data_IF_988727047507
#
_entry.id   IF_988727047507
#
_cell.length_a   1.000
_cell.length_b   1.000
_cell.length_c   1.000
_cell.angle_alpha   90.00
_cell.angle_beta   90.00
_cell.angle_gamma   90.00
#
_symmetry.space_group_name_H-M   'P 1'
#
loop_
_entity.id
_entity.type
_entity.pdbx_description
1 polymer ?
#
# COMPACT_ATOMS: atom_id res chain seq x y z
N UNK A 1 12.04 11.99 -20.01
CA UNK A 1 12.43 12.64 -18.32
C UNK A 1 11.71 11.68 -17.70
N UNK A 2 10.59 10.88 -18.25
CA UNK A 2 9.84 9.84 -17.11
C UNK A 2 10.51 8.98 -15.99
N UNK A 3 11.31 8.65 -16.81
CA UNK A 3 12.37 7.51 -16.44
C UNK A 3 13.44 8.16 -15.67
N UNK A 4 14.09 9.18 -15.72
CA UNK A 4 14.93 9.96 -15.04
C UNK A 4 14.12 10.41 -13.50
N UNK A 5 13.20 10.56 -13.88
CA UNK A 5 12.03 10.98 -12.30
C UNK A 5 11.93 10.07 -11.85
N UNK A 6 11.33 8.86 -12.20
CA UNK A 6 10.70 7.16 -11.58
C UNK A 6 12.39 6.98 -11.21
N UNK A 7 13.88 6.92 -11.73
CA UNK A 7 14.93 6.74 -10.82
C UNK A 7 15.20 7.74 -9.82
N UNK A 8 14.71 8.89 -9.91
CA UNK A 8 14.87 10.15 -9.26
C UNK A 8 14.28 9.34 -7.78
N UNK A 9 12.74 9.37 -8.01
CA UNK A 9 11.72 8.93 -6.61
C UNK A 9 12.05 7.39 -5.95
N UNK A 10 12.90 6.69 -6.31
CA UNK A 10 13.59 5.82 -5.65
C UNK A 10 15.00 6.43 -4.47
N UNK A 11 15.29 7.32 -4.73
CA UNK A 11 15.81 8.10 -3.75
C UNK A 11 14.97 8.64 -2.24
N UNK A 12 14.10 8.70 -2.77
CA UNK A 12 12.78 9.20 -1.60
C UNK A 12 11.81 8.24 -1.45
N UNK A 13 12.05 6.62 -1.42
CA UNK A 13 10.78 5.88 -1.61
C UNK A 13 10.06 6.03 -1.87
N UNK A 14 10.01 6.86 -2.93
CA UNK A 14 7.95 7.25 -3.37
C UNK A 14 7.89 6.27 -4.68
N UNK A 15 6.51 6.32 -5.06
CA UNK A 15 5.88 4.97 -6.34
C UNK A 15 5.86 6.80 -7.39
N UNK A 16 6.38 6.67 -8.23
CA UNK A 16 5.89 7.02 -9.39
C UNK A 16 4.22 6.57 -9.89
N UNK A 17 3.50 7.41 -9.79
CA UNK A 17 2.14 7.64 -10.34
C UNK A 17 2.24 8.36 -12.00
N UNK A 18 1.61 8.16 -12.66
CA UNK A 18 1.47 8.27 -14.56
C UNK A 18 1.29 10.15 -14.18
N UNK A 19 2.34 10.51 -14.82
CA UNK A 19 1.96 12.10 -15.04
C UNK A 19 1.93 12.04 -16.55
N UNK A 20 0.36 12.93 -16.99
CA UNK A 20 0.09 12.21 -18.10
C UNK A 20 0.54 14.17 -19.15
N UNK A 21 0.69 15.23 -17.70
CA UNK A 21 0.93 16.38 -17.92
C UNK A 21 2.60 16.71 -18.55
N UNK A 22 2.96 16.82 -19.35
CA UNK A 22 4.75 17.17 -19.21
C UNK A 22 5.40 17.92 -18.59
N UNK A 23 4.12 18.84 -18.42
CA UNK A 23 4.83 20.29 -17.67
C UNK A 23 4.43 20.24 -16.40
N UNK A 24 3.29 19.34 -15.81
CA UNK A 24 3.27 19.10 -14.25
C UNK A 24 4.49 18.01 -14.03
N UNK A 25 5.33 17.09 -15.42
CA UNK A 25 6.20 16.27 -14.66
C UNK A 25 7.83 17.12 -14.69
N UNK A 26 7.58 18.15 -15.42
CA UNK A 26 8.97 18.70 -15.73
C UNK A 26 8.68 19.56 -14.20
N UNK A 27 7.63 20.36 -13.88
CA UNK A 27 7.91 20.85 -12.52
C UNK A 27 7.91 20.45 -11.36
N UNK A 28 7.53 18.69 -11.34
CA UNK A 28 7.61 17.85 -10.08
C UNK A 28 9.10 17.71 -10.31
N UNK A 29 9.99 17.35 -11.34
CA UNK A 29 10.99 16.51 -11.69
C UNK A 29 12.02 17.62 -11.01
N UNK A 30 11.65 19.57 -11.31
CA UNK A 30 12.28 20.41 -11.03
C UNK A 30 12.30 20.38 -9.50
N UNK A 31 10.99 20.44 -8.85
CA UNK A 31 11.16 20.17 -7.57
C UNK A 31 12.04 19.49 -6.85
N UNK A 32 12.12 18.40 -7.14
CA UNK A 32 12.65 17.29 -6.57
C UNK A 32 14.69 16.98 -7.03
N UNK A 33 14.78 17.32 -8.02
CA UNK A 33 16.27 17.38 -8.65
C UNK A 33 17.10 18.83 -8.28
N UNK A 34 15.81 19.52 -8.67
CA UNK A 34 16.76 20.85 -8.62
C UNK A 34 16.40 21.82 -7.31
N UNK A 35 15.53 21.79 -6.53
CA UNK A 35 15.02 22.33 -5.65
C UNK A 35 14.53 23.58 -6.26
N UNK A 36 13.86 23.53 -7.30
CA UNK A 36 12.97 24.47 -7.62
C UNK A 36 11.51 24.63 -7.71
N UNK A 37 11.33 25.83 -6.90
CA UNK A 37 9.07 25.43 -7.05
C UNK A 37 8.91 26.04 -7.81
N UNK A 38 7.86 25.44 -8.59
CA UNK A 38 6.60 26.16 -9.59
C UNK A 38 5.63 26.72 -8.79
N UNK A 39 4.79 27.10 -8.85
CA UNK A 39 3.40 26.76 -8.19
C UNK A 39 2.92 25.56 -8.53
N UNK A 40 1.92 24.72 -7.70
CA UNK A 40 1.33 23.25 -8.26
C UNK A 40 0.08 24.05 -8.54
N UNK A 41 -0.85 23.52 -9.29
CA UNK A 41 -1.72 23.34 -9.89
C UNK A 41 -3.35 22.22 -10.44
N UNK A 42 -2.37 21.13 -10.30
CA UNK A 42 -2.96 19.99 -10.55
C UNK A 42 -2.82 19.45 -9.44
N UNK A 43 -4.09 18.61 -9.57
CA UNK A 43 -4.14 17.61 -8.24
C UNK A 43 -2.88 16.60 -8.02
N UNK A 44 -2.06 15.88 -8.88
CA UNK A 44 -1.05 15.20 -8.71
C UNK A 44 0.44 15.94 -8.50
N UNK A 45 0.62 17.48 -8.66
CA UNK A 45 1.53 18.23 -9.00
C UNK A 45 1.65 18.41 -6.89
N UNK A 46 0.34 18.55 -6.76
CA UNK A 46 -0.30 18.52 -5.16
C UNK A 46 0.04 17.91 -4.45
N UNK A 47 -0.69 16.43 -5.00
CA UNK A 47 0.59 15.03 -4.06
C UNK A 47 1.93 14.65 -3.92
N UNK A 48 2.42 15.41 -5.14
CA UNK A 48 4.03 15.34 -5.55
C UNK A 48 4.88 16.30 -4.36
N UNK A 49 4.05 17.64 -4.39
CA UNK A 49 4.59 18.19 -3.80
C UNK A 49 4.00 18.62 -2.00
N UNK A 50 3.61 17.61 -2.00
CA UNK A 50 3.09 17.48 -0.34
C UNK A 50 3.84 16.20 0.02
N UNK A 51 4.33 15.44 -0.75
CA UNK A 51 5.23 14.39 -0.48
C UNK A 51 6.72 14.83 -0.33
N UNK A 52 6.90 16.19 -1.09
CA UNK A 52 8.58 16.53 -0.99
C UNK A 52 8.36 16.99 0.40
N UNK A 53 7.29 17.67 0.43
CA UNK A 53 7.35 18.85 2.43
C UNK A 53 7.38 17.46 3.20
N UNK A 54 6.68 16.34 3.13
CA UNK A 54 7.03 15.31 3.90
C UNK A 54 8.38 14.73 4.18
N UNK A 55 9.21 14.38 3.20
CA UNK A 55 10.06 13.44 3.07
C UNK A 55 11.73 14.31 2.79
N UNK A 56 11.80 15.04 2.12
CA UNK A 56 12.58 16.43 1.90
C UNK A 56 13.07 17.20 3.13
N UNK A 57 11.95 17.90 3.10
CA UNK A 57 11.99 19.30 4.14
C UNK A 57 11.52 18.75 5.59
N UNK A 58 10.48 17.58 5.52
CA UNK A 58 10.30 17.45 6.85
C UNK A 58 9.43 18.57 7.83
N UNK A 59 8.56 19.26 6.32
CA UNK A 59 7.79 20.51 6.69
C UNK A 59 5.85 19.81 6.84
N UNK A 60 5.49 19.32 7.82
CA UNK A 60 3.98 18.89 8.03
C UNK A 60 3.18 19.92 7.90
N UNK A 61 3.45 20.95 8.37
CA UNK A 61 2.26 22.31 7.63
C UNK A 61 2.04 22.13 6.51
N UNK A 62 3.42 22.81 5.34
CA UNK A 62 3.13 22.35 4.39
C UNK A 62 2.72 21.06 3.20
N UNK A 63 3.37 20.01 3.82
CA UNK A 63 2.81 18.60 3.37
C UNK A 63 1.03 18.38 3.81
N UNK A 64 0.91 18.81 4.73
CA UNK A 64 -0.91 18.86 4.88
C UNK A 64 -1.64 19.74 3.88
N UNK A 65 -1.29 21.14 3.92
CA UNK A 65 -1.42 22.11 2.85
C UNK A 65 -1.46 21.08 1.76
N UNK A 66 -0.69 20.86 0.83
CA UNK A 66 -0.74 20.19 -0.69
C UNK A 66 -1.54 18.88 -0.79
N UNK A 67 -1.44 18.14 0.38
CA UNK A 67 -2.57 17.26 0.83
C UNK A 67 -3.69 17.42 0.16
N UNK A 68 -4.15 18.25 1.14
CA UNK A 68 -5.88 18.92 1.24
C UNK A 68 -6.09 19.92 -0.03
N UNK A 69 -4.85 20.08 -1.00
CA UNK A 69 -5.07 20.99 -1.97
C UNK A 69 -5.80 19.25 -3.06
N UNK A 70 -4.76 18.32 -3.27
CA UNK A 70 -4.71 17.54 -3.95
C UNK A 70 -6.20 16.64 -3.69
N UNK A 71 -6.30 16.81 -2.38
CA UNK A 71 -7.86 16.07 -1.96
C UNK A 71 -9.54 16.81 -2.16
N UNK A 72 -8.98 18.07 -2.26
CA UNK A 72 -10.42 18.84 -3.32
C UNK A 72 -10.33 18.95 -4.68
N UNK A 73 -8.87 18.12 -5.39
CA UNK A 73 -9.47 17.60 -6.64
C UNK A 73 -9.33 16.26 -6.66
N UNK A 74 -10.07 15.67 -5.29
CA UNK A 74 -10.25 13.87 -5.60
C UNK A 74 -9.25 12.64 -5.65
N UNK A 75 -8.09 13.65 -5.30
CA UNK A 75 -6.75 12.55 -5.53
C UNK A 75 -6.57 11.46 -4.35
N UNK A 76 -7.10 10.19 -4.41
CA UNK A 76 -7.19 9.45 -3.73
C UNK A 76 -5.90 9.30 -2.96
N UNK A 77 -5.12 8.66 -3.52
CA UNK A 77 -3.79 8.55 -2.97
C UNK A 77 -3.04 10.02 -1.92
N UNK A 78 -3.70 11.03 -2.01
CA UNK A 78 -3.22 12.35 -1.13
C UNK A 78 -4.45 12.20 -0.16
N UNK A 79 -5.61 11.49 0.18
CA UNK A 79 -6.16 10.79 1.10
C UNK A 79 -5.62 10.03 1.69
N UNK A 80 -5.07 8.84 1.17
CA UNK A 80 -4.11 8.00 1.92
C UNK A 80 -3.31 8.41 2.37
N UNK A 81 -2.38 9.73 1.66
CA UNK A 81 -1.16 9.89 2.54
C UNK A 81 -1.77 10.66 3.44
N UNK A 82 -2.11 11.19 3.84
CA UNK A 82 -2.81 12.40 4.86
C UNK A 82 -3.31 11.47 6.05
N UNK A 83 -4.42 10.51 5.80
CA UNK A 83 -4.69 9.32 6.24
C UNK A 83 -3.39 8.54 7.65
N UNK A 84 -2.17 8.47 6.86
CA UNK A 84 -1.38 7.74 6.89
C UNK A 84 -0.32 8.42 7.86
N UNK A 85 -0.38 9.84 7.81
CA UNK A 85 0.16 10.85 8.60
C UNK A 85 -0.13 11.07 10.23
N UNK A 86 -2.04 11.14 9.76
CA UNK A 86 -2.80 11.18 11.26
C UNK A 86 -2.52 9.58 12.14
N UNK A 87 -2.05 8.26 11.18
CA UNK A 87 -2.11 7.11 11.90
C UNK A 87 -0.55 7.40 12.34
N UNK A 88 0.18 7.70 12.22
CA UNK A 88 1.84 7.77 12.19
C UNK A 88 2.52 9.16 11.73
N UNK A 89 3.10 10.31 12.65
CA UNK A 89 3.12 10.13 13.67
C UNK A 89 2.15 10.57 14.69
N UNK A 90 1.35 11.74 14.08
CA UNK A 90 0.18 12.04 15.49
C UNK A 90 -0.44 11.14 16.07
N UNK A 91 -0.79 9.94 15.61
CA UNK A 91 -2.01 8.77 16.32
C UNK A 91 -3.51 9.69 16.42
N UNK A 92 -3.94 10.49 15.46
CA UNK A 92 -4.83 10.90 15.70
C UNK A 92 -6.16 10.01 14.68
N UNK A 93 -6.61 9.05 15.21
CA UNK A 93 -7.38 7.92 14.28
C UNK A 93 -8.71 8.49 13.79
N UNK A 94 -9.25 9.10 14.56
CA UNK A 94 -10.57 9.99 14.35
C UNK A 94 -10.43 10.31 12.21
N UNK A 95 -9.33 11.12 12.20
CA UNK A 95 -8.95 11.95 10.78
C UNK A 95 -8.37 10.78 10.27
N UNK A 96 -7.60 10.41 10.60
CA UNK A 96 -7.11 8.82 10.11
C UNK A 96 -8.06 8.22 9.57
N UNK A 97 -9.09 7.74 10.64
CA UNK A 97 -10.22 6.87 9.57
C UNK A 97 -11.21 7.82 8.79
N UNK A 98 -11.37 8.91 8.54
CA UNK A 98 -11.86 10.20 7.76
C UNK A 98 -11.12 9.65 6.34
N UNK A 99 -10.17 9.92 6.22
CA UNK A 99 -9.66 10.29 5.29
C UNK A 99 -8.93 9.27 4.54
N UNK A 100 -8.83 7.74 5.20
CA UNK A 100 -8.56 6.04 4.84
C UNK A 100 -9.85 6.08 3.77
N UNK A 101 -11.43 6.30 4.96
CA UNK A 101 -12.71 5.96 4.28
C UNK A 101 -13.20 6.90 2.97
N UNK A 102 -12.24 7.87 3.05
CA UNK A 102 -12.28 9.10 1.66
C UNK A 102 -11.74 8.58 0.03
N UNK A 103 -10.61 8.22 0.72
CA UNK A 103 -10.12 7.06 -0.31
C UNK A 103 -10.60 5.63 -0.64
N UNK A 104 -11.06 5.36 0.78
CA UNK A 104 -12.16 3.88 -0.31
C UNK A 104 -12.85 3.97 -1.14
N UNK A 105 -13.71 5.51 -0.83
CA UNK A 105 -14.97 5.99 -1.81
C UNK A 105 -14.16 5.47 -3.49
N UNK A 106 -13.02 5.79 -3.69
CA UNK A 106 -12.85 6.32 -4.63
C UNK A 106 -11.63 4.47 -5.30
N UNK A 107 -12.24 4.08 -4.77
CA UNK A 107 -11.35 2.38 -4.78
C UNK A 107 -9.98 2.21 -4.39
N UNK A 108 -9.52 3.13 -3.45
CA UNK A 108 -8.04 3.10 -3.33
C UNK A 108 -8.05 1.70 -2.47
N UNK A 109 -7.92 0.64 -3.04
CA UNK A 109 -7.11 -0.79 -1.81
C UNK A 109 -5.99 -0.43 -1.07
N UNK A 110 -5.36 -0.14 -0.93
CA UNK A 110 -4.35 0.46 -0.37
C UNK A 110 -4.90 1.09 1.11
N UNK A 111 -5.60 1.96 0.79
CA UNK A 111 -6.31 2.47 2.37
C UNK A 111 -7.54 1.75 2.83
N UNK A 112 -8.14 0.46 1.60
CA UNK A 112 -8.92 -0.26 2.25
C UNK A 112 -7.77 -1.51 3.39
N UNK A 113 -6.74 -2.12 2.85
CA UNK A 113 -5.86 -2.59 3.46
C UNK A 113 -4.95 -2.38 5.11
N UNK A 114 -4.84 -0.58 4.72
CA UNK A 114 -4.25 -0.28 5.71
C UNK A 114 -5.61 -0.23 7.10
N UNK A 115 -6.86 0.35 6.94
CA UNK A 115 -7.66 0.68 7.65
C UNK A 115 -8.02 -1.27 8.31
N UNK A 116 -8.12 -1.86 7.24
CA UNK A 116 -8.28 -3.40 7.82
C UNK A 116 -7.33 -3.66 8.84
N UNK A 117 -6.19 -3.16 8.84
CA UNK A 117 -4.68 -3.89 9.53
C UNK A 117 -5.25 -2.72 10.86
N UNK A 118 -5.50 -1.22 10.95
CA UNK A 118 -5.74 -0.90 12.14
C UNK A 118 -6.51 -1.08 13.04
N UNK A 119 -7.71 -2.10 12.34
CA UNK A 119 -8.98 -2.88 12.78
C UNK A 119 -8.53 -3.99 13.42
N UNK A 120 -7.30 -4.75 13.10
CA UNK A 120 -6.58 -6.36 13.33
C UNK A 120 -5.76 -5.52 14.48
N UNK A 121 -4.65 -4.75 14.79
CA UNK A 121 -3.85 -4.73 15.24
C UNK A 121 -4.44 -3.69 16.83
N UNK A 122 -4.99 -2.73 16.74
CA UNK A 122 -5.07 -1.39 17.52
C UNK A 122 -6.91 -1.10 18.15
N UNK A 123 -7.96 -1.50 17.42
CA UNK A 123 -9.47 -1.24 17.64
C UNK A 123 -9.47 -3.11 18.08
N UNK A 124 -9.16 -4.03 17.53
CA UNK A 124 -9.56 -5.56 17.44
C UNK A 124 -10.76 -5.56 16.84
N UNK A 125 -11.42 -5.47 16.49
CA UNK A 125 -12.38 -5.41 15.46
C UNK A 125 -12.15 -6.23 14.13
N UNK A 126 -12.51 -7.57 14.62
CA UNK A 126 -12.15 -8.58 13.34
C UNK A 126 -13.31 -8.70 11.88
N UNK A 127 -14.38 -8.10 13.08
CA UNK A 127 -15.36 -8.23 11.54
C UNK A 127 -15.36 -6.84 10.42
N UNK A 128 -14.96 -5.56 11.15
CA UNK A 128 -14.59 -4.72 10.15
C UNK A 128 -13.07 -4.64 9.49
N UNK A 129 -12.05 -5.69 10.35
CA UNK A 129 -11.01 -6.12 9.65
C UNK A 129 -11.17 -6.99 8.27
N UNK A 130 -11.92 -8.05 8.59
CA UNK A 130 -12.34 -8.68 6.98
C UNK A 130 -12.90 -8.22 6.39
N UNK A 131 -14.04 -6.90 6.63
CA UNK A 131 -14.42 -6.52 5.90
C UNK A 131 -13.95 -5.55 4.84
N UNK A 132 -13.03 -4.97 5.30
CA UNK A 132 -11.99 -3.93 4.10
C UNK A 132 -10.92 -5.09 4.15
N UNK A 133 -10.17 -6.03 4.30
CA UNK A 133 -9.85 -6.38 3.75
C UNK A 133 -10.13 -8.01 2.40
N UNK A 134 -11.62 -7.75 2.54
CA UNK A 134 -12.28 -8.66 1.69
C UNK A 134 -12.42 -7.62 0.10
N UNK A 135 -12.82 -5.81 0.99
CA UNK A 135 -12.96 -5.22 -0.69
C UNK A 135 -11.90 -4.83 -0.97
N UNK A 136 -10.44 -4.90 -0.25
CA UNK A 136 -9.11 -4.93 -1.22
C UNK A 136 -8.70 -5.94 -1.91
N UNK A 137 -9.30 -6.88 -1.40
CA UNK A 137 -8.89 -8.20 -2.14
C UNK A 137 -9.90 -8.47 -3.83
N UNK A 138 -11.00 -7.83 -3.49
CA UNK A 138 -11.98 -7.66 -4.69
C UNK A 138 -11.42 -6.63 -6.05
N UNK A 139 -10.45 -5.96 -5.70
CA UNK A 139 -9.52 -4.89 -6.37
C UNK A 139 -7.65 -5.65 -6.57
N UNK A 140 -7.61 -6.84 -6.23
CA UNK A 140 -6.81 -7.51 -6.19
C UNK A 140 -5.31 -7.24 -5.61
N UNK A 141 -5.69 -6.51 -4.14
CA UNK A 141 -4.86 -5.90 -3.23
C UNK A 141 -4.15 -7.29 -2.85
N UNK A 142 -2.86 -7.58 -3.17
CA UNK A 142 -2.24 -8.98 -3.19
C UNK A 142 -1.61 -8.85 -1.36
N UNK A 143 -1.21 -7.45 -0.81
CA UNK A 143 -0.80 -7.21 0.62
C UNK A 143 -2.34 -7.60 1.53
N UNK A 144 -3.58 -7.44 1.20
CA UNK A 144 -4.68 -7.20 2.00
C UNK A 144 -5.06 -9.21 1.67
N UNK A 145 -4.81 -9.71 0.63
CA UNK A 145 -4.51 -11.52 0.77
C UNK A 145 -3.96 -12.22 1.64
N UNK A 146 -2.31 -11.53 1.52
CA UNK A 146 -1.45 -11.90 2.74
C UNK A 146 -1.90 -11.46 4.25
N UNK A 147 -2.79 -10.53 4.65
CA UNK A 147 -2.77 -9.97 5.74
C UNK A 147 -3.92 -10.91 5.91
N UNK A 148 -4.53 -10.68 5.53
CA UNK A 148 -5.92 -12.14 5.54
C UNK A 148 -5.96 -13.14 6.27
N UNK A 149 -4.80 -14.04 5.52
CA UNK A 149 -4.18 -15.30 5.41
C UNK A 149 -3.45 -15.33 6.48
N UNK A 150 -2.42 -14.60 7.14
CA UNK A 150 -1.71 -14.37 8.23
C UNK A 150 -3.23 -14.69 9.41
N UNK A 151 -4.18 -13.55 9.47
CA UNK A 151 -5.22 -13.94 10.53
C UNK A 151 -5.39 -15.07 10.59
N UNK A 152 -5.95 -15.75 9.06
CA UNK A 152 -6.54 -17.06 9.64
C UNK A 152 -5.33 -17.85 10.12
N UNK A 153 -4.31 -17.99 10.02
CA UNK A 153 -3.35 -18.77 10.41
C UNK A 153 -3.16 -18.51 11.99
N UNK A 154 -2.80 -17.68 12.25
CA UNK A 154 -2.40 -16.96 13.80
C UNK A 154 -3.22 -16.55 14.52
N UNK A 155 -4.15 -15.97 14.58
CA UNK A 155 -5.51 -15.67 15.23
C UNK A 155 -6.97 -17.00 15.44
N UNK A 156 -7.37 -17.09 13.86
CA UNK A 156 -8.41 -18.28 13.53
C UNK A 156 -7.64 -19.74 13.89
N UNK A 157 -6.85 -20.03 13.50
CA UNK A 157 -6.39 -21.22 13.09
C UNK A 157 -7.36 -21.93 12.00
N UNK A 158 -7.39 -21.40 11.02
CA UNK A 158 -8.28 -21.95 10.01
C UNK A 158 -7.10 -21.90 8.68
N UNK A 159 -6.84 -23.32 8.72
CA UNK A 159 -5.37 -23.33 7.72
C UNK A 159 -6.11 -23.72 6.23
N UNK A 160 -6.90 -23.86 5.99
CA UNK A 160 -7.90 -23.82 4.68
C UNK A 160 -8.19 -22.42 4.26
N UNK A 161 -8.46 -21.43 4.76
CA UNK A 161 -8.73 -19.96 4.25
C UNK A 161 -7.25 -19.17 4.09
N UNK A 162 -6.30 -19.87 5.24
CA UNK A 162 -5.01 -19.15 5.30
C UNK A 162 -4.42 -19.72 3.90
N UNK A 163 -4.42 -21.12 3.10
CA UNK A 163 -3.83 -21.52 2.18
C UNK A 163 -4.63 -21.28 1.13
N UNK A 164 -5.55 -20.95 0.88
CA UNK A 164 -6.59 -20.26 -0.01
C UNK A 164 -6.04 -18.35 -0.02
N UNK A 165 -6.19 -17.83 0.60
CA UNK A 165 -5.20 -16.41 0.59
C UNK A 165 -4.28 -16.19 0.60
N UNK A 166 -3.20 -16.90 0.45
CA UNK A 166 -1.85 -17.11 0.61
C UNK A 166 -1.45 -17.87 -0.79
N UNK A 167 -2.41 -18.49 -1.43
CA UNK A 167 -2.23 -19.13 -2.92
C UNK A 167 -2.64 -17.99 -3.71
N UNK A 168 -3.86 -17.14 -3.54
CA UNK A 168 -4.41 -15.71 -4.64
C UNK A 168 -3.27 -14.49 -4.34
N UNK A 169 -2.49 -14.49 -3.21
CA UNK A 169 -1.47 -13.69 -3.13
C UNK A 169 -0.12 -13.97 -4.27
N UNK A 170 0.27 -15.21 -4.01
CA UNK A 170 1.38 -15.68 -4.93
C UNK A 170 1.06 -15.46 -6.05
N UNK A 171 -0.14 -15.64 -7.14
CA UNK A 171 -0.88 -15.60 -8.21
C UNK A 171 -0.39 -14.11 -8.51
N UNK A 172 -0.36 -13.36 -7.87
CA UNK A 172 -0.10 -11.65 -7.67
C UNK A 172 1.19 -11.07 -7.76
N UNK A 173 2.08 -12.47 -7.40
CA UNK A 173 3.99 -12.23 -6.80
C UNK A 173 4.14 -11.61 -5.77
N UNK A 174 3.45 -12.13 -5.10
CA UNK A 174 3.30 -11.62 -3.45
C UNK A 174 4.29 -12.20 -2.45
N UNK A 175 5.35 -12.29 -3.09
CA UNK A 175 6.51 -12.95 -2.22
C UNK A 175 6.79 -13.10 -0.65
N UNK A 176 5.87 -12.09 -0.33
CA UNK A 176 5.62 -12.45 1.52
C UNK A 176 4.85 -13.48 1.54
N UNK A 177 3.21 -13.76 0.66
CA UNK A 177 2.58 -15.04 0.82
C UNK A 177 3.56 -15.99 0.32
N UNK A 178 3.86 -16.51 -0.63
CA UNK A 178 5.26 -17.45 -0.80
C UNK A 178 6.00 -17.56 0.21
N UNK A 179 6.82 -17.03 0.88
CA UNK A 179 7.73 -17.27 2.05
C UNK A 179 6.75 -18.10 3.64
N UNK A 180 5.85 -17.37 3.66
CA UNK A 180 4.43 -17.88 4.57
C UNK A 180 4.27 -19.24 4.76
N UNK A 181 3.99 -19.59 3.21
CA UNK A 181 2.94 -20.69 2.95
C UNK A 181 4.30 -21.68 2.71
N UNK A 182 5.22 -21.68 2.27
CA UNK A 182 6.93 -21.94 2.35
C UNK A 182 7.16 -22.08 3.41
N UNK A 183 7.04 -21.73 4.66
CA UNK A 183 7.62 -22.45 5.96
C UNK A 183 6.26 -22.94 6.55
N UNK A 184 4.79 -22.52 6.35
CA UNK A 184 3.86 -23.10 6.94
C UNK A 184 4.00 -24.84 6.37
N UNK A 185 4.60 -25.21 5.40
CA UNK A 185 4.52 -26.21 4.82
C UNK A 185 5.83 -27.11 5.54
N UNK A 186 6.93 -26.27 5.58
CA UNK A 186 8.29 -27.00 6.34
C UNK A 186 8.24 -27.28 7.52
N UNK A 187 7.23 -26.52 8.41
CA UNK A 187 6.93 -26.44 9.69
C UNK A 187 5.86 -27.83 9.89
N UNK A 188 4.83 -28.13 8.95
CA UNK A 188 3.80 -29.32 9.12
C UNK A 188 4.28 -30.44 8.66
N UNK A 189 5.48 -30.14 7.20
CA UNK A 189 5.89 -31.35 6.82
C UNK A 189 7.46 -32.04 7.93
N UNK A 190 7.72 -31.30 8.74
CA UNK A 190 8.23 -32.16 10.39
C UNK A 190 7.19 -33.15 10.97
N UNK A 191 5.80 -32.66 10.35
CA UNK A 191 5.10 -33.95 11.27
C UNK A 191 4.24 -34.98 10.17
N UNK A 192 4.53 -34.59 8.96
CA UNK A 192 3.36 -35.33 7.87
C UNK A 192 4.44 -35.53 6.21
N UNK A 193 4.24 -36.62 5.28
CA UNK A 193 5.27 -37.04 4.62
C UNK A 193 4.88 -36.46 3.55
N UNK A 194 4.18 -35.54 2.76
CA UNK A 194 3.92 -35.19 1.53
C UNK A 194 4.49 -33.89 1.18
N UNK A 195 5.65 -33.59 0.59
CA UNK A 195 6.43 -32.39 0.29
C UNK A 195 6.74 -32.87 -1.17
N UNK A 196 5.86 -32.37 -2.41
CA UNK A 196 5.74 -32.26 -3.42
C UNK A 196 5.42 -31.30 -4.82
N UNK A 197 4.12 -30.52 -4.06
CA UNK A 197 3.58 -29.84 -4.94
C UNK A 197 4.29 -28.30 -4.71
N UNK A 198 4.92 -27.85 -3.87
CA UNK A 198 5.49 -26.63 -4.17
C UNK A 198 6.63 -26.41 -4.70
N UNK A 199 7.38 -26.93 -5.06
CA UNK A 199 8.47 -26.88 -5.82
C UNK A 199 8.14 -26.71 -7.77
N UNK A 200 6.79 -27.44 -7.84
CA UNK A 200 6.70 -26.84 -9.38
C UNK A 200 6.53 -25.24 -10.17
N UNK A 201 5.95 -24.38 -8.59
CA UNK A 201 5.76 -23.10 -8.94
C UNK A 201 7.47 -22.29 -8.41
N UNK A 202 8.48 -23.15 -8.20
CA UNK A 202 9.92 -22.13 -8.33
C UNK A 202 9.94 -22.03 -9.59
N UNK A 203 9.97 -23.17 -10.47
CA UNK A 203 10.78 -23.59 -11.84
C UNK A 203 9.70 -22.20 -13.04
N UNK A 204 8.27 -22.13 -12.45
CA UNK A 204 7.68 -20.90 -13.57
C UNK A 204 8.20 -19.75 -13.60
N UNK A 205 9.43 -19.58 -12.18
CA UNK A 205 10.07 -18.38 -12.08
C UNK A 205 11.07 -17.98 -12.36
N UNK A 206 12.20 -19.25 -12.51
CA UNK A 206 13.22 -19.22 -12.90
C UNK A 206 13.55 -19.04 -14.33
N UNK A 207 12.47 -19.05 -15.65
CA UNK A 207 12.39 -19.20 -16.97
C UNK A 207 11.77 -18.01 -17.53
N UNK A 208 11.74 -16.79 -16.83
CA UNK A 208 11.57 -15.48 -17.50
C UNK A 208 12.92 -14.46 -17.03
#
# INVERSE_FOLDING_TARGET
>A
MEELFITELKNYNLIYLKIENENSLEKIYNLFKNNIFEEPSTDIEYLYYGAYYKNNEKNYDLMKKYYLMAIKLNHSYAMYNLAQHYQYPEKNYELMKKYYLMAIELNNSTAMNNLADYYQHIEKNYDLMKKYYLMAIELNNSLAMNNLAYYYQYTEKNYDLMKKYYLMAIELNNSYAMNRLAIYYKITEKNDQSFVELYKYEDKFINL
#
